data_IF_590366598670
#
_entry.id   IF_590366598670
#
_cell.length_a   1.000
_cell.length_b   1.000
_cell.length_c   1.000
_cell.angle_alpha   90.00
_cell.angle_beta   90.00
_cell.angle_gamma   90.00
#
_symmetry.space_group_name_H-M   'P 1'
#
loop_
_entity.id
_entity.type
_entity.pdbx_description
1 polymer ?
#
# COMPACT_ATOMS: atom_id res chain seq x y z
N UNK A 1 -45.50 7.54 36.91
CA UNK A 1 -45.44 5.76 38.00
C UNK A 1 -44.45 4.63 36.90
N UNK A 2 -44.01 4.32 38.33
CA UNK A 2 -42.38 3.72 37.76
C UNK A 2 -42.69 2.21 37.71
N UNK A 3 -42.20 2.02 36.27
CA UNK A 3 -42.59 0.69 35.71
C UNK A 3 -41.45 -0.26 36.28
N UNK A 4 -41.94 -1.31 36.85
CA UNK A 4 -41.43 -2.14 37.90
C UNK A 4 -40.65 -3.47 36.77
N UNK A 5 -39.82 -3.66 36.42
CA UNK A 5 -39.35 -4.39 35.22
C UNK A 5 -38.28 -6.25 36.14
N UNK A 6 -38.82 -6.60 36.61
CA UNK A 6 -38.13 -8.25 36.98
C UNK A 6 -36.73 -8.11 37.07
N UNK A 7 -36.09 -8.52 37.88
CA UNK A 7 -34.49 -8.67 37.81
C UNK A 7 -33.99 -9.40 36.78
N UNK A 8 -34.59 -10.31 36.44
CA UNK A 8 -34.69 -11.23 35.56
C UNK A 8 -34.28 -10.87 34.05
N UNK A 9 -35.39 -9.65 33.88
CA UNK A 9 -35.26 -8.89 32.68
C UNK A 9 -33.83 -8.15 32.03
N UNK A 10 -33.67 -7.55 33.67
CA UNK A 10 -32.31 -6.30 33.54
C UNK A 10 -31.69 -7.18 33.67
N UNK A 11 -31.09 -8.37 33.91
CA UNK A 11 -29.53 -8.96 34.19
C UNK A 11 -29.94 -9.89 32.66
N UNK A 12 -30.48 -10.15 32.12
CA UNK A 12 -30.28 -10.54 30.42
C UNK A 12 -30.01 -9.55 29.65
N UNK A 13 -30.86 -8.12 29.84
CA UNK A 13 -30.65 -6.73 29.40
C UNK A 13 -29.15 -6.63 29.14
N UNK A 14 -28.46 -6.72 30.64
CA UNK A 14 -26.95 -6.30 30.78
C UNK A 14 -26.56 -7.11 30.30
N UNK A 15 -26.35 -8.22 30.01
CA UNK A 15 -25.65 -9.70 29.40
C UNK A 15 -25.42 -9.41 27.97
N UNK A 16 -26.51 -8.94 27.73
CA UNK A 16 -26.40 -8.74 26.03
C UNK A 16 -25.66 -7.39 25.75
N UNK A 17 -26.09 -6.40 26.18
CA UNK A 17 -25.57 -5.32 25.76
C UNK A 17 -23.99 -5.30 26.44
N UNK A 18 -23.43 -6.18 27.43
CA UNK A 18 -22.02 -6.16 27.71
C UNK A 18 -21.50 -6.93 26.18
N UNK A 19 -22.10 -8.33 25.94
CA UNK A 19 -21.73 -8.66 24.79
C UNK A 19 -21.62 -8.23 23.14
N UNK A 20 -22.63 -7.00 22.97
CA UNK A 20 -22.46 -6.24 22.22
C UNK A 20 -21.38 -5.25 21.71
N UNK A 21 -20.98 -4.57 23.02
CA UNK A 21 -20.12 -3.79 23.56
C UNK A 21 -18.76 -4.53 22.88
N UNK A 22 -18.79 -5.82 23.44
CA UNK A 22 -17.43 -6.42 23.26
C UNK A 22 -17.35 -7.10 21.76
N UNK A 23 -18.92 -7.19 21.08
CA UNK A 23 -18.62 -7.21 19.34
C UNK A 23 -18.58 -6.39 18.64
N UNK A 24 -18.37 -5.20 19.38
CA UNK A 24 -18.14 -4.15 18.40
C UNK A 24 -16.39 -3.70 18.32
N UNK A 25 -16.45 -3.68 20.03
CA UNK A 25 -14.61 -4.09 20.08
C UNK A 25 -13.85 -4.55 18.99
N UNK A 26 -14.09 -5.82 18.80
CA UNK A 26 -13.45 -6.68 17.93
C UNK A 26 -13.80 -6.53 16.58
N UNK A 27 -14.81 -6.14 16.30
CA UNK A 27 -15.49 -5.80 14.76
C UNK A 27 -14.18 -4.43 14.85
N UNK A 28 -13.97 -3.17 15.56
CA UNK A 28 -13.14 -1.98 15.12
C UNK A 28 -11.93 -2.52 15.01
N UNK A 29 -11.47 -3.73 15.90
CA UNK A 29 -9.90 -4.36 15.91
C UNK A 29 -9.89 -5.27 14.39
N UNK A 30 -10.60 -5.80 13.64
CA UNK A 30 -10.60 -6.01 12.30
C UNK A 30 -10.85 -5.51 11.18
N UNK A 31 -12.08 -4.38 11.58
CA UNK A 31 -11.56 -3.15 10.59
C UNK A 31 -10.49 -2.58 10.54
N UNK A 32 -9.48 -2.26 11.60
CA UNK A 32 -8.28 -1.33 11.69
C UNK A 32 -7.30 -2.23 11.02
N UNK A 33 -7.04 -3.57 10.80
CA UNK A 33 -6.40 -4.32 10.21
C UNK A 33 -6.61 -4.50 8.53
N UNK A 34 -7.88 -4.79 7.93
CA UNK A 34 -8.59 -4.81 6.56
C UNK A 34 -8.30 -3.25 5.85
N UNK A 35 -8.70 -2.48 6.35
CA UNK A 35 -7.92 -1.17 6.14
C UNK A 35 -6.32 -1.16 5.61
N UNK A 36 -5.87 -1.10 6.29
CA UNK A 36 -4.44 -1.40 6.15
C UNK A 36 -3.99 -2.32 4.59
N UNK A 37 -4.98 -3.40 4.99
CA UNK A 37 -4.57 -4.81 3.71
C UNK A 37 -5.39 -4.00 2.23
N UNK A 38 -6.20 -3.04 2.34
CA UNK A 38 -6.46 -2.47 1.22
C UNK A 38 -5.96 -1.06 0.74
N UNK A 39 -5.23 -0.53 1.71
CA UNK A 39 -3.92 0.42 1.28
C UNK A 39 -2.78 0.03 0.44
N UNK A 40 -3.15 -1.09 0.61
CA UNK A 40 -1.83 -1.91 -0.42
C UNK A 40 -0.97 -1.17 -1.77
N UNK A 41 -2.75 -0.98 -2.28
CA UNK A 41 -2.38 -0.01 -4.09
C UNK A 41 -2.97 1.41 -3.87
N UNK A 42 -2.64 1.91 -2.95
CA UNK A 42 -2.04 3.66 -3.38
C UNK A 42 -1.23 3.61 -4.61
N UNK A 43 -1.50 4.04 -5.71
CA UNK A 43 -0.58 4.33 -6.66
C UNK A 43 0.23 5.20 -5.83
N UNK A 44 1.34 4.78 -5.58
CA UNK A 44 3.11 4.86 -5.69
C UNK A 44 3.08 5.99 -7.02
N UNK A 45 3.03 7.21 -6.70
CA UNK A 45 3.83 7.80 -8.70
C UNK A 45 4.90 7.02 -8.74
N UNK A 46 5.40 6.11 -8.59
CA UNK A 46 6.33 5.44 -9.11
C UNK A 46 6.32 5.51 -10.66
N UNK A 47 7.20 6.23 -11.09
CA UNK A 47 7.41 6.54 -12.18
C UNK A 47 7.39 5.10 -13.11
N UNK A 48 6.79 4.71 -13.97
CA UNK A 48 6.75 3.15 -14.17
C UNK A 48 7.34 3.81 -15.86
N UNK A 49 8.37 3.45 -16.38
CA UNK A 49 8.78 3.41 -18.32
C UNK A 49 9.43 2.05 -18.44
N UNK A 50 8.23 1.56 -19.44
CA UNK A 50 8.59 0.53 -20.53
C UNK A 50 9.61 0.61 -21.61
N UNK A 51 10.52 -0.15 -21.76
CA UNK A 51 11.87 0.27 -22.78
C UNK A 51 11.99 -1.33 -22.82
N UNK A 52 11.98 -1.06 -24.33
CA UNK A 52 12.29 -2.97 -25.43
C UNK A 52 12.08 -3.51 -24.27
N UNK A 53 10.88 -4.11 -23.79
CA UNK A 53 10.33 -5.15 -23.15
C UNK A 53 10.47 -5.38 -21.68
N UNK A 54 11.43 -4.54 -21.35
CA UNK A 54 11.99 -4.43 -19.57
C UNK A 54 10.86 -3.25 -19.22
N UNK A 55 10.46 -3.18 -17.84
CA UNK A 55 10.28 -2.39 -16.93
C UNK A 55 11.29 -1.50 -15.82
N UNK A 56 10.87 -0.38 -15.93
CA UNK A 56 11.74 0.47 -15.25
C UNK A 56 10.78 0.92 -14.48
N UNK A 57 11.54 1.20 -12.83
CA UNK A 57 10.66 1.48 -12.02
C UNK A 57 11.78 2.64 -10.81
N UNK A 58 10.92 4.31 -11.11
CA UNK A 58 11.84 5.05 -10.16
C UNK A 58 11.68 5.12 -8.99
N UNK A 59 12.63 4.47 -8.31
CA UNK A 59 12.23 4.71 -6.82
C UNK A 59 13.47 5.78 -6.23
N UNK A 60 13.66 6.38 -5.23
CA UNK A 60 14.29 7.57 -4.68
C UNK A 60 15.19 8.30 -5.80
N UNK A 61 15.08 8.64 -6.81
CA UNK A 61 15.96 9.36 -8.06
C UNK A 61 16.82 8.35 -8.77
N UNK A 62 16.41 6.84 -8.28
CA UNK A 62 17.22 5.81 -9.37
C UNK A 62 16.15 4.98 -10.10
N UNK A 63 16.75 4.29 -11.16
CA UNK A 63 15.90 3.84 -12.24
C UNK A 63 16.05 2.30 -11.59
N UNK A 64 15.52 1.49 -11.38
CA UNK A 64 15.28 0.04 -11.22
C UNK A 64 14.75 -1.11 -12.04
N UNK A 65 15.46 -1.81 -12.81
CA UNK A 65 15.13 -3.14 -13.44
C UNK A 65 15.70 -4.19 -13.35
N UNK A 66 15.13 -5.15 -13.64
CA UNK A 66 15.04 -6.63 -13.18
C UNK A 66 15.17 -7.63 -14.61
N UNK A 67 16.54 -8.19 -14.79
CA UNK A 67 16.62 -9.33 -15.82
C UNK A 67 17.25 -10.61 -15.00
N UNK A 68 16.64 -11.18 -15.49
CA UNK A 68 16.90 -13.00 -14.83
C UNK A 68 17.30 -12.58 -13.62
N UNK A 69 16.20 -12.30 -12.90
CA UNK A 69 15.96 -12.48 -11.32
C UNK A 69 17.08 -11.69 -11.04
N UNK A 70 18.49 -10.79 -11.62
CA UNK A 70 19.19 -9.62 -11.15
C UNK A 70 18.38 -8.35 -10.94
N UNK A 71 18.81 -7.90 -10.03
CA UNK A 71 18.16 -5.82 -10.06
C UNK A 71 19.19 -4.99 -9.93
N UNK A 72 19.02 -4.13 -11.47
CA UNK A 72 20.19 -3.05 -11.96
C UNK A 72 19.20 -1.43 -11.66
N UNK A 73 20.49 -1.03 -11.25
CA UNK A 73 20.25 0.23 -11.02
C UNK A 73 20.86 1.52 -11.79
N UNK A 74 20.17 2.53 -12.26
CA UNK A 74 20.38 3.61 -12.92
C UNK A 74 20.15 4.95 -12.84
N UNK A 75 21.15 5.75 -12.97
CA UNK A 75 20.72 7.37 -12.37
C UNK A 75 19.87 8.02 -13.79
N UNK A 76 19.89 7.44 -14.66
CA UNK A 76 19.45 8.28 -16.26
C UNK A 76 18.39 7.14 -16.52
N UNK A 77 16.68 7.46 -17.12
CA UNK A 77 16.06 6.61 -17.49
C UNK A 77 17.03 6.19 -18.91
N UNK A 78 16.71 4.91 -19.58
CA UNK A 78 16.70 5.01 -21.08
C UNK A 78 16.32 5.51 -22.16
N UNK A 79 15.47 6.44 -22.17
CA UNK A 79 14.97 8.02 -22.94
C UNK A 79 16.29 8.62 -22.76
N UNK A 80 16.55 8.96 -22.02
CA UNK A 80 17.76 10.15 -21.70
C UNK A 80 19.05 10.03 -22.17
N UNK A 81 19.48 8.20 -22.39
CA UNK A 81 20.69 8.17 -22.86
C UNK A 81 20.40 8.06 -24.15
N UNK A 82 19.68 7.61 -24.75
CA UNK A 82 19.26 7.85 -26.55
C UNK A 82 20.23 9.36 -26.71
N UNK A 83 19.28 10.56 -26.32
CA UNK A 83 19.62 11.55 -26.50
C UNK A 83 20.37 12.27 -26.48
N UNK A 84 21.27 11.34 -25.91
CA UNK A 84 22.84 11.92 -25.54
C UNK A 84 23.61 10.96 -26.74
N UNK A 85 23.67 12.53 -27.74
CA UNK A 85 25.20 12.68 -28.94
C UNK A 85 26.08 12.53 -28.57
N UNK A 86 26.94 11.21 -28.54
CA UNK A 86 28.55 11.38 -27.78
C UNK A 86 29.28 11.91 -29.19
N UNK A 87 28.89 13.75 -29.06
CA UNK A 87 30.51 14.34 -29.47
C UNK A 87 31.57 13.84 -29.03
N UNK A 88 32.08 12.80 -29.62
CA UNK A 88 33.24 12.20 -29.33
C UNK A 88 34.30 13.24 -30.14
N UNK A 89 34.96 14.18 -29.87
CA UNK A 89 36.04 14.92 -29.71
C UNK A 89 37.41 13.92 -30.18
N UNK A 90 37.54 13.26 -31.47
CA UNK A 90 38.47 12.06 -31.32
C UNK A 90 39.56 13.22 -31.78
N UNK A 91 40.92 13.74 -31.02
CA UNK A 91 42.07 14.82 -30.98
C UNK A 91 43.03 13.43 -31.25
N UNK A 92 43.31 13.56 -32.56
CA UNK A 92 44.47 12.58 -33.08
C UNK A 92 45.47 12.46 -33.07
#
# INVERSE_FOLDING_TARGET
MRKIISKYKKDKKKKQNGMIIGLILVGVMLFSVLGYSFQGKENNDEKKLNYNDFEFIEQNGFWFTNVENLQFAFRYNPQQVEEINSKGEFRP
#
